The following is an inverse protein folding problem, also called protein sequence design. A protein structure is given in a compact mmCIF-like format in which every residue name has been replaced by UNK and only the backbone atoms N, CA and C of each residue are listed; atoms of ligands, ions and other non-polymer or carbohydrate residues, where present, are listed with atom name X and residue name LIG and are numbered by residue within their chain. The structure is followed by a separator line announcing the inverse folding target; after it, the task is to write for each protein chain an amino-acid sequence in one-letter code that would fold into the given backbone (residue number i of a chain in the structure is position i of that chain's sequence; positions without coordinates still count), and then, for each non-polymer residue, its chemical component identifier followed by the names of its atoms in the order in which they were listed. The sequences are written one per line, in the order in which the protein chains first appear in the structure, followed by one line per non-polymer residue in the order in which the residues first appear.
data_IF_399525542592
#
_entry.id   IF_399525542592
#
_cell.length_a   1.000
_cell.length_b   1.000
_cell.length_c   1.000
_cell.angle_alpha   90.00
_cell.angle_beta   90.00
_cell.angle_gamma   90.00
#
_symmetry.space_group_name_H-M   'P 1'
#
loop_
_entity.id
_entity.type
_entity.pdbx_description
1 polymer ?
#
# COMPACT_ATOMS: atom_id res chain seq x y z
N UNK A 1 8.02 13.89 -29.77
CA UNK A 1 7.50 14.40 -28.55
C UNK A 1 8.57 14.40 -27.72
N UNK A 2 9.02 15.62 -26.66
CA UNK A 2 10.06 15.81 -25.62
C UNK A 2 8.88 14.72 -24.42
N UNK A 3 9.18 14.51 -23.38
CA UNK A 3 8.43 14.20 -22.71
C UNK A 3 9.37 13.99 -21.00
N UNK A 4 8.82 14.53 -20.39
CA UNK A 4 9.52 14.78 -18.79
C UNK A 4 9.84 13.79 -17.83
N UNK A 5 10.42 12.60 -18.04
CA UNK A 5 10.39 11.59 -18.13
C UNK A 5 12.14 11.00 -18.30
N UNK A 6 12.84 10.37 -17.46
CA UNK A 6 14.06 9.61 -18.01
C UNK A 6 13.95 8.68 -18.57
N UNK A 7 13.57 7.54 -17.78
CA UNK A 7 13.22 5.84 -18.37
C UNK A 7 11.98 5.67 -18.45
N UNK A 8 11.19 4.81 -19.16
CA UNK A 8 9.72 4.27 -19.14
C UNK A 8 9.56 3.47 -17.37
N UNK A 9 10.61 2.88 -17.53
CA UNK A 9 10.82 1.23 -16.60
C UNK A 9 10.95 2.43 -15.18
N UNK A 10 11.09 3.78 -15.07
CA UNK A 10 11.69 3.66 -13.90
C UNK A 10 10.58 5.12 -13.29
N UNK A 11 9.54 5.31 -14.29
CA UNK A 11 8.47 6.50 -14.06
C UNK A 11 8.20 6.22 -12.76
N UNK A 12 7.73 5.06 -12.34
CA UNK A 12 7.31 4.79 -11.36
C UNK A 12 7.74 5.53 -9.68
N UNK A 13 8.78 4.34 -9.51
CA UNK A 13 9.80 4.68 -8.90
C UNK A 13 10.44 6.37 -8.24
N UNK A 14 10.56 6.90 -9.47
CA UNK A 14 11.45 8.47 -9.84
C UNK A 14 9.88 8.80 -9.66
N UNK A 15 9.02 8.96 -9.39
CA UNK A 15 7.65 9.29 -9.40
C UNK A 15 7.59 9.97 -7.38
N UNK A 16 7.42 8.38 -7.01
CA UNK A 16 7.38 7.61 -5.37
C UNK A 16 8.48 8.89 -4.81
N UNK A 17 9.87 8.72 -5.56
CA UNK A 17 10.79 9.34 -4.25
C UNK A 17 10.88 10.72 -4.57
N UNK A 18 10.24 11.48 -5.89
CA UNK A 18 9.93 12.46 -5.67
C UNK A 18 8.45 13.14 -4.57
N UNK A 19 7.29 12.51 -4.55
CA UNK A 19 6.32 12.21 -3.64
C UNK A 19 7.72 12.31 -2.08
N UNK A 20 8.13 11.59 -1.92
CA UNK A 20 8.46 11.25 -0.64
C UNK A 20 9.25 12.46 0.04
N UNK A 21 10.21 12.84 -0.94
CA UNK A 21 11.45 14.33 -0.99
C UNK A 21 10.47 15.34 -0.36
N UNK A 22 9.14 15.62 -1.75
CA UNK A 22 8.12 17.02 -1.42
C UNK A 22 7.62 16.64 0.02
N UNK A 23 7.29 15.45 0.97
CA UNK A 23 6.62 15.28 1.53
C UNK A 23 7.02 14.38 2.79
N UNK A 24 8.27 14.58 4.17
CA UNK A 24 8.78 14.56 4.76
C UNK A 24 7.76 13.07 5.92
N UNK A 25 7.02 13.39 5.91
CA UNK A 25 5.42 12.76 6.81
C UNK A 25 5.39 11.49 6.09
N UNK A 26 5.95 10.95 4.79
CA UNK A 26 5.88 9.52 3.72
C UNK A 26 7.03 9.29 4.36
N UNK A 27 6.78 7.70 4.42
CA UNK A 27 8.50 7.01 4.00
C UNK A 27 7.93 5.91 2.78
N UNK A 28 8.80 6.12 1.68
CA UNK A 28 8.56 4.97 0.82
C UNK A 28 9.49 3.66 1.14
N UNK A 29 8.95 2.46 0.81
CA UNK A 29 9.00 1.43 1.00
C UNK A 29 9.61 1.21 -0.50
N UNK A 30 10.90 0.56 -0.72
CA UNK A 30 11.33 0.01 -2.32
C UNK A 30 11.21 -1.72 -2.65
N UNK A 31 10.93 -2.52 -1.51
CA UNK A 31 11.21 -3.92 -2.21
C UNK A 31 10.11 -4.31 -0.89
N UNK A 32 9.19 -4.64 -1.20
CA UNK A 32 7.87 -4.46 -2.13
C UNK A 32 7.73 -3.00 -2.41
N UNK A 33 7.58 -2.41 -3.50
CA UNK A 33 7.09 -0.55 -3.52
C UNK A 33 5.64 -0.32 -2.31
N UNK A 34 5.68 0.40 -1.92
CA UNK A 34 4.41 1.21 -1.08
C UNK A 34 4.83 2.07 -0.09
N UNK A 35 4.26 3.07 -0.11
CA UNK A 35 4.45 4.29 1.01
C UNK A 35 3.27 4.37 2.50
N UNK A 36 3.65 4.61 3.43
CA UNK A 36 3.40 4.60 4.70
C UNK A 36 3.25 6.05 5.17
N UNK A 37 2.67 6.63 6.20
CA UNK A 37 2.90 7.45 7.30
C UNK A 37 4.00 7.13 8.33
N UNK A 38 5.13 8.31 8.18
CA UNK A 38 6.60 7.91 8.93
C UNK A 38 6.23 7.64 10.54
N UNK A 39 5.03 7.87 10.88
CA UNK A 39 4.32 8.18 12.26
C UNK A 39 3.33 5.98 12.31
N UNK A 40 3.32 5.45 11.13
CA UNK A 40 2.86 4.52 11.33
C UNK A 40 3.67 3.01 11.60
N UNK A 41 3.54 2.09 12.81
CA UNK A 41 1.99 1.38 12.89
C UNK A 41 1.43 2.46 13.94
N UNK A 42 0.76 3.18 14.49
CA UNK A 42 -0.37 3.84 15.78
C UNK A 42 -0.13 2.64 16.39
N UNK A 43 -0.36 2.98 17.55
CA UNK A 43 -0.07 2.00 18.06
C UNK A 43 -2.40 1.97 19.00
N UNK A 44 -3.05 0.75 18.95
CA UNK A 44 -4.69 0.77 18.87
C UNK A 44 -5.12 1.86 18.07
N UNK A 45 -4.54 2.07 16.87
CA UNK A 45 -5.67 2.91 15.92
C UNK A 45 -6.06 2.13 15.27
N UNK A 46 -6.88 1.83 14.64
CA UNK A 46 -7.05 1.04 12.80
C UNK A 46 -6.42 1.73 11.84
N UNK A 47 -5.72 1.58 11.00
CA UNK A 47 -5.18 1.93 9.66
C UNK A 47 -5.78 1.57 9.03
N UNK A 48 -5.98 2.38 7.94
CA UNK A 48 -6.67 2.62 6.61
C UNK A 48 -5.60 2.32 5.36
N UNK A 49 -5.81 1.25 4.65
CA UNK A 49 -4.93 1.33 3.53
C UNK A 49 -5.65 1.29 2.31
N UNK A 50 -4.86 1.83 1.05
CA UNK A 50 -5.41 1.47 0.16
C UNK A 50 -4.69 1.42 -1.52
N UNK A 51 -4.76 1.10 -2.11
CA UNK A 51 -4.13 0.74 -3.85
C UNK A 51 -5.03 0.87 -5.04
N UNK A 52 -3.96 0.91 -5.91
CA UNK A 52 -4.33 0.93 -7.38
C UNK A 52 -3.52 1.36 -8.47
N UNK A 53 -3.66 1.65 -9.58
CA UNK A 53 -3.11 1.48 -10.93
C UNK A 53 -2.40 3.31 -10.57
N UNK A 54 -0.91 3.41 -10.93
CA UNK A 54 -0.44 4.62 -10.93
C UNK A 54 -1.37 5.29 -12.46
N UNK A 55 -1.10 6.40 -12.12
CA UNK A 55 -1.96 7.35 -13.30
C UNK A 55 -3.13 8.14 -13.08
N UNK A 56 -3.42 7.81 -11.87
CA UNK A 56 -5.12 8.15 -11.43
C UNK A 56 -4.40 9.46 -10.33
N UNK A 57 -3.49 10.01 -9.90
CA UNK A 57 -2.71 10.75 -9.08
C UNK A 57 -3.78 12.31 -8.67
N UNK A 58 -3.82 12.28 -8.13
CA UNK A 58 -3.80 11.79 -6.54
C UNK A 58 -3.86 10.42 -5.34
N UNK A 59 -4.83 9.78 -6.48
CA UNK A 59 -5.09 8.51 -6.05
C UNK A 59 -4.10 7.44 -6.05
N UNK A 60 -3.37 6.84 -5.07
CA UNK A 60 -3.79 6.86 -3.45
C UNK A 60 -2.55 7.40 -2.54
N UNK A 61 -1.61 7.94 -3.11
CA UNK A 61 -0.52 7.58 -2.29
C UNK A 61 -0.51 9.40 -1.95
N UNK A 62 -1.29 10.44 -2.54
CA UNK A 62 -1.69 11.54 -2.21
C UNK A 62 -2.55 11.76 -1.13
N UNK A 63 -3.40 10.54 -0.63
CA UNK A 63 -4.16 10.84 0.72
C UNK A 63 -3.38 10.19 1.40
N UNK A 64 -2.40 9.99 1.87
CA UNK A 64 -1.45 9.56 3.05
C UNK A 64 -1.25 10.72 3.98
N UNK A 65 -1.93 10.41 5.12
CA UNK A 65 -1.63 11.37 6.34
C UNK A 65 -2.60 10.81 7.40
N UNK A 66 -2.73 12.27 8.40
CA UNK A 66 -3.01 11.65 9.64
C UNK A 66 -4.99 12.41 9.26
N UNK A 67 -5.80 11.15 10.14
CA UNK A 67 -7.75 11.40 9.62
C UNK A 67 -7.32 10.84 8.15
N UNK A 68 -6.52 10.34 7.67
CA UNK A 68 -6.59 9.87 6.10
C UNK A 68 -6.19 8.39 5.90
N UNK A 69 -5.44 7.95 4.71
CA UNK A 69 -4.74 6.95 4.75
C UNK A 69 -3.97 6.78 5.54
N UNK A 70 -2.99 5.17 6.31
CA UNK A 70 -1.85 5.16 7.12
C UNK A 70 -0.79 4.69 5.73
N UNK A 71 -1.31 4.22 4.81
CA UNK A 71 -0.67 3.59 3.93
C UNK A 71 -1.27 3.63 2.41
N UNK A 72 -0.69 3.46 1.37
CA UNK A 72 -0.64 3.25 0.03
C UNK A 72 0.05 2.08 -0.53
N UNK A 73 -0.49 1.57 -1.59
CA UNK A 73 0.20 0.32 -2.13
C UNK A 73 0.10 1.05 -4.26
N UNK A 74 0.98 1.66 -4.48
CA UNK A 74 1.21 1.85 -5.84
C UNK A 74 1.00 0.77 -7.09
N UNK A 75 0.12 0.52 -8.36
CA UNK A 75 0.31 -0.09 -8.81
C UNK A 75 1.86 0.46 -10.20
N UNK A 76 1.40 -0.58 -11.00
CA UNK A 76 2.16 0.01 -12.49
C UNK A 76 1.31 0.77 -12.92
N UNK A 77 1.74 1.74 -14.04
CA UNK A 77 0.89 2.16 -14.83
C UNK A 77 -0.24 2.13 -15.03
N UNK A 78 -1.36 2.30 -15.07
CA UNK A 78 -2.94 1.87 -14.88
C UNK A 78 -2.71 0.09 -15.18
N UNK A 79 -2.33 -0.37 -14.00
CA UNK A 79 -2.17 -1.70 -13.54
C UNK A 79 -2.22 -2.07 -11.86
N UNK A 80 -2.92 -2.47 -11.36
CA UNK A 80 -3.49 -2.61 -10.16
C UNK A 80 -2.01 -3.39 -9.19
N UNK A 81 -1.76 -2.70 -8.18
CA UNK A 81 -0.64 -3.33 -7.27
C UNK A 81 -1.14 -5.23 -7.08
N UNK A 82 -0.21 -5.67 -6.68
CA UNK A 82 -0.01 -7.18 -6.44
C UNK A 82 -0.39 -7.39 -5.26
N UNK A 83 -0.81 -8.40 -4.71
CA UNK A 83 -1.06 -9.04 -3.21
C UNK A 83 0.02 -8.90 -2.37
N UNK A 84 0.65 -9.12 -2.57
CA UNK A 84 2.10 -9.07 -1.85
C UNK A 84 2.81 -8.07 -1.52
N UNK A 85 2.70 -6.84 -2.39
CA UNK A 85 2.31 -5.36 -1.77
C UNK A 85 1.52 -5.05 -0.63
N UNK A 86 0.12 -5.23 -0.97
CA UNK A 86 -0.44 -4.78 -0.68
C UNK A 86 -0.63 -5.77 1.02
N UNK A 87 -0.13 -6.89 0.92
CA UNK A 87 0.28 -7.62 2.25
C UNK A 87 1.12 -7.24 3.43
N UNK A 88 1.98 -6.96 2.52
CA UNK A 88 3.84 -6.13 3.65
C UNK A 88 3.21 -4.93 3.68
N UNK A 89 2.70 -3.96 2.90
CA UNK A 89 1.91 -2.96 3.56
C UNK A 89 1.03 -2.57 4.52
N UNK A 90 0.57 -3.52 4.53
CA UNK A 90 -0.85 -4.11 5.62
C UNK A 90 -0.29 -4.22 6.86
N UNK A 91 0.89 -5.27 7.13
CA UNK A 91 1.56 -5.59 7.99
C UNK A 91 2.52 -4.57 8.83
N UNK A 92 2.92 -3.43 7.84
CA UNK A 92 3.84 -2.61 8.47
C UNK A 92 2.82 -1.39 8.92
N UNK A 93 1.65 -1.01 8.44
CA UNK A 93 0.85 -0.06 9.11
C UNK A 93 0.01 -0.88 10.41
N UNK A 94 0.11 -1.84 10.84
CA UNK A 94 -0.91 -2.33 11.44
C UNK A 94 -0.33 -2.02 13.10
N UNK A 95 -1.56 -1.33 13.25
CA UNK A 95 -0.84 -1.08 15.17
C UNK A 95 -1.93 -1.86 16.11
N UNK A 96 -2.81 -2.60 15.39
CA UNK A 96 -3.28 -3.09 16.69
C UNK A 96 -2.48 -4.70 16.60
N UNK A 97 -1.72 -4.49 17.93
CA UNK A 97 -0.95 -6.10 18.28
C UNK A 97 -2.09 -7.22 18.77
N UNK A 98 -2.71 -7.13 19.01
CA UNK A 98 -3.67 -8.07 19.66
C UNK A 98 -5.49 -8.50 18.57
N UNK A 99 -4.76 -9.21 17.11
CA UNK A 99 -5.96 -9.72 16.79
C UNK A 99 -5.90 -10.85 16.97
N UNK A 100 -7.02 -11.56 17.60
CA UNK A 100 -7.31 -13.05 17.44
C UNK A 100 -7.49 -14.15 16.30
N UNK A 101 -7.00 -14.16 15.61
CA UNK A 101 -7.79 -14.46 14.03
C UNK A 101 -7.42 -13.33 13.42
N UNK A 102 -6.20 -13.73 12.15
CA UNK A 102 -5.79 -12.74 11.27
C UNK A 102 -7.44 -13.04 10.50
N UNK A 103 -8.15 -12.55 10.24
CA UNK A 103 -9.56 -12.10 9.36
C UNK A 103 -9.48 -10.87 8.56
N UNK A 104 -8.50 -11.07 7.65
CA UNK A 104 -8.65 -9.97 6.85
C UNK A 104 -10.22 -9.09 6.13
N UNK A 105 -10.46 -8.12 6.93
CA UNK A 105 -11.89 -8.01 6.36
C UNK A 105 -11.90 -6.49 5.80
N UNK A 106 -10.79 -5.90 5.90
CA UNK A 106 -10.29 -4.03 5.23
C UNK A 106 -9.65 -4.70 3.79
N UNK A 107 -9.70 -5.54 3.10
CA UNK A 107 -9.93 -5.19 1.40
C UNK A 107 -11.23 -5.33 0.89
N UNK A 108 -11.87 -3.61 0.80
CA UNK A 108 -13.11 -3.14 0.35
C UNK A 108 -12.37 -3.45 -1.11
N UNK A 109 -12.50 -4.53 -1.46
CA UNK A 109 -12.70 -5.10 -2.99
C UNK A 109 -14.15 -5.17 -3.55
N UNK A 110 -15.13 -4.12 -4.18
CA UNK A 110 -16.22 -4.18 -4.26
C UNK A 110 -16.86 -5.52 -4.88
N UNK A 111 -16.26 -6.16 -5.12
CA UNK A 111 -16.68 -7.34 -6.64
C UNK A 111 -16.62 -8.79 -5.88
N UNK A 112 -18.02 -8.69 -5.42
CA UNK A 112 -18.24 -10.25 -5.24
C UNK A 112 -17.27 -11.34 -6.03
N UNK A 113 -16.99 -12.46 -5.33
CA UNK A 113 -15.83 -13.28 -5.76
C UNK A 113 -14.27 -13.62 -6.01
N UNK A 114 -13.98 -12.25 -5.83
CA UNK A 114 -12.71 -11.82 -5.37
C UNK A 114 -11.78 -11.99 -4.81
N UNK A 115 -11.62 -13.33 -4.18
CA UNK A 115 -10.87 -14.39 -3.21
C UNK A 115 -9.63 -15.23 -4.48
N UNK A 116 -8.56 -14.37 -4.95
CA UNK A 116 -7.77 -15.74 -4.95
C UNK A 116 -7.54 -16.61 -4.03
N UNK A 117 -7.31 -18.01 -3.92
CA UNK A 117 -6.68 -18.93 -3.45
C UNK A 117 -5.18 -18.50 -2.40
N UNK A 118 -4.37 -17.89 -3.39
CA UNK A 118 -2.89 -17.42 -2.52
C UNK A 118 -3.37 -16.12 -1.73
N UNK A 119 -4.90 -15.68 -0.90
CA UNK A 119 -4.78 -14.80 0.08
C UNK A 119 -5.37 -16.18 1.52
N UNK A 120 -5.31 -17.30 1.28
CA UNK A 120 -5.51 -18.08 2.34
C UNK A 120 -4.19 -18.04 3.52
N UNK A 121 -4.17 -18.02 4.59
CA UNK A 121 -2.97 -18.19 5.85
C UNK A 121 -2.48 -19.36 5.33
N UNK A 122 -1.13 -19.25 5.55
CA UNK A 122 -0.28 -21.20 5.30
C UNK A 122 -1.49 -22.01 6.80
N UNK A 123 -1.48 -23.58 6.69
CA UNK A 123 -2.04 -23.80 7.11
C UNK A 123 -1.50 -24.82 8.50
N UNK A 124 -0.21 -24.09 8.75
CA UNK A 124 0.74 -24.97 9.43
C UNK A 124 1.32 -23.91 10.48
N UNK A 125 0.39 -23.35 11.35
CA UNK A 125 0.96 -22.74 13.11
C UNK A 125 0.95 -23.76 13.74
N UNK A 126 1.26 -24.96 13.75
CA UNK A 126 0.92 -25.95 14.87
C UNK A 126 1.38 -24.82 16.02
N UNK A 127 0.75 -24.76 16.94
CA UNK A 127 0.93 -24.56 18.62
C UNK A 127 2.58 -24.82 19.55
#
# INVERSE_FOLDING_TARGET
MKKLINRVEDVLNEQLQGLAKAHPQLTLHQDPLYVTRTDAPVAGKVALLSGGGSGHEPMHCGYIGQGMLSGACPGEIFTSPTPDKMFECAMQIDGVTRWPGKSWAACACPIPGCWPEACRPPTSVRR
#
